data_IF_012678237304
#
_entry.id   IF_012678237304
#
_cell.length_a   1.000
_cell.length_b   1.000
_cell.length_c   1.000
_cell.angle_alpha   90.00
_cell.angle_beta   90.00
_cell.angle_gamma   90.00
#
_symmetry.space_group_name_H-M   'P 1'
#
loop_
_entity.id
_entity.type
_entity.pdbx_description
1 polymer ?
#
# COMPACT_ATOMS: atom_id res chain seq x y z
N UNK A 1 41.85 -20.42 11.72
CA UNK A 1 40.88 -20.06 12.79
C UNK A 1 40.84 -18.26 12.16
N UNK A 2 41.86 -17.36 12.00
CA UNK A 2 41.36 -15.94 11.51
C UNK A 2 40.59 -15.69 10.13
N UNK A 3 40.14 -16.63 9.40
CA UNK A 3 39.83 -17.18 8.36
C UNK A 3 38.05 -17.28 8.77
N UNK A 4 38.22 -18.28 9.43
CA UNK A 4 36.56 -18.37 10.05
C UNK A 4 36.50 -17.61 11.28
N UNK A 5 36.91 -16.25 11.82
CA UNK A 5 36.47 -15.39 12.41
C UNK A 5 36.33 -14.13 11.36
N UNK A 6 36.56 -14.49 10.65
CA UNK A 6 36.18 -13.29 9.49
C UNK A 6 34.96 -13.45 8.65
N UNK A 7 34.97 -14.75 8.87
CA UNK A 7 33.32 -15.45 8.08
C UNK A 7 32.46 -14.98 8.99
N UNK A 8 32.90 -15.64 10.30
CA UNK A 8 31.64 -15.52 11.87
C UNK A 8 31.33 -14.17 11.80
N UNK A 9 32.69 -12.79 11.64
CA UNK A 9 31.71 -11.37 11.42
C UNK A 9 30.56 -10.98 10.62
N UNK A 10 31.43 -11.64 9.29
CA UNK A 10 30.24 -11.33 8.15
C UNK A 10 29.20 -11.93 8.24
N UNK A 11 28.65 -12.82 8.76
CA UNK A 11 27.55 -13.85 8.44
C UNK A 11 26.92 -12.84 9.66
N UNK A 12 27.01 -12.35 11.00
CA UNK A 12 26.64 -11.54 11.84
C UNK A 12 26.28 -10.30 11.70
N UNK A 13 27.23 -9.49 10.77
CA UNK A 13 26.59 -8.30 9.87
C UNK A 13 25.55 -8.09 9.21
N UNK A 14 25.50 -9.62 8.25
CA UNK A 14 24.56 -9.77 7.63
C UNK A 14 23.13 -9.98 8.05
N UNK A 15 22.79 -10.50 9.30
CA UNK A 15 21.91 -10.90 10.12
C UNK A 15 21.54 -9.56 10.76
N UNK A 16 22.72 -8.71 11.31
CA UNK A 16 21.94 -7.43 12.01
C UNK A 16 21.54 -6.59 11.14
N UNK A 17 22.10 -6.49 10.33
CA UNK A 17 21.33 -5.44 9.14
C UNK A 17 20.65 -6.08 7.76
N UNK A 18 20.43 -7.03 7.76
CA UNK A 18 19.25 -7.99 6.76
C UNK A 18 17.30 -6.71 7.33
N UNK A 19 17.70 -5.63 6.66
CA UNK A 19 16.44 -5.13 7.16
C UNK A 19 15.58 -6.18 6.29
N UNK A 20 13.86 -5.55 7.14
CA UNK A 20 12.70 -6.43 6.64
C UNK A 20 12.69 -5.72 5.29
N UNK A 21 11.76 -6.55 4.62
CA UNK A 21 11.31 -6.45 3.25
C UNK A 21 9.47 -5.35 3.58
N UNK A 22 10.40 -3.91 3.10
CA UNK A 22 8.98 -3.02 3.09
C UNK A 22 8.47 -2.80 1.71
N UNK A 23 6.96 -3.09 1.80
CA UNK A 23 6.59 -3.91 0.75
C UNK A 23 5.23 -2.52 0.79
N UNK A 24 4.37 -1.93 -0.27
CA UNK A 24 3.67 -0.51 0.26
C UNK A 24 2.13 -1.91 0.04
N UNK A 25 1.46 -1.30 1.15
CA UNK A 25 0.22 -1.60 1.57
C UNK A 25 -1.15 -1.10 0.21
N UNK A 26 -1.64 -1.77 -0.32
CA UNK A 26 -2.51 -2.02 -1.49
C UNK A 26 -3.76 -1.92 -0.71
N UNK A 27 -4.26 -0.69 -1.05
CA UNK A 27 -5.62 -0.73 -0.86
C UNK A 27 -7.09 0.05 -1.97
N UNK A 28 -7.82 -1.16 -2.11
CA UNK A 28 -8.68 -1.28 -2.77
C UNK A 28 -10.33 0.04 -2.94
N UNK A 29 -10.49 0.33 -3.47
CA UNK A 29 -11.40 1.57 -3.70
C UNK A 29 -12.52 1.05 -4.83
N UNK A 30 -13.63 0.50 -4.41
CA UNK A 30 -14.62 0.64 -5.31
C UNK A 30 -15.77 1.51 -5.58
N UNK A 31 -16.23 2.13 -6.31
CA UNK A 31 -17.33 2.87 -6.93
C UNK A 31 -17.51 3.60 -7.81
N UNK A 32 -18.90 3.95 -7.94
CA UNK A 32 -19.06 4.08 -9.10
C UNK A 32 -18.33 6.01 -10.15
N UNK A 33 -17.41 5.47 -10.11
CA UNK A 33 -16.11 6.51 -10.98
C UNK A 33 -17.14 7.32 -11.94
N UNK A 34 -17.73 6.50 -12.90
CA UNK A 34 -18.59 6.46 -14.47
C UNK A 34 -20.34 6.71 -13.97
N UNK A 35 -21.41 7.16 -15.33
CA UNK A 35 -22.28 6.40 -14.89
C UNK A 35 -22.69 7.79 -14.07
N UNK A 36 -24.16 7.54 -14.03
CA UNK A 36 -25.14 8.33 -13.58
C UNK A 36 -24.92 9.23 -12.29
N UNK A 37 -24.26 7.90 -11.48
CA UNK A 37 -23.53 8.52 -9.86
C UNK A 37 -21.75 8.43 -9.46
N UNK A 38 -21.44 8.77 -10.94
CA UNK A 38 -20.27 9.37 -10.99
C UNK A 38 -19.87 10.74 -9.98
N UNK A 39 -20.72 11.43 -9.57
CA UNK A 39 -20.58 12.50 -8.60
C UNK A 39 -20.00 11.85 -7.30
N UNK A 40 -21.26 11.10 -7.01
CA UNK A 40 -20.57 10.32 -5.68
C UNK A 40 -19.54 9.94 -5.46
N UNK A 41 -19.10 9.07 -6.71
CA UNK A 41 -17.76 8.21 -6.63
C UNK A 41 -16.89 9.26 -6.80
N UNK A 42 -16.77 9.77 -7.16
CA UNK A 42 -15.98 11.49 -7.70
C UNK A 42 -15.46 11.75 -5.96
N UNK A 43 -16.55 12.07 -4.93
CA UNK A 43 -16.30 12.36 -3.70
C UNK A 43 -15.57 11.50 -2.46
N UNK A 44 -16.07 9.89 -3.05
CA UNK A 44 -15.37 9.03 -2.72
C UNK A 44 -13.77 8.88 -2.75
N UNK A 45 -13.65 9.00 -3.77
CA UNK A 45 -12.31 8.83 -4.80
C UNK A 45 -11.63 10.02 -3.92
N UNK A 46 -12.02 10.98 -3.89
CA UNK A 46 -11.30 12.37 -2.91
C UNK A 46 -11.20 11.84 -1.89
N UNK A 47 -11.79 11.56 -1.26
CA UNK A 47 -11.90 11.20 0.12
C UNK A 47 -11.14 10.23 0.76
N UNK A 48 -11.00 9.34 -0.30
CA UNK A 48 -10.11 7.97 0.26
C UNK A 48 -8.19 8.50 -0.31
N UNK A 49 -8.55 9.20 -1.28
CA UNK A 49 -6.81 9.69 -1.66
C UNK A 49 -6.44 11.14 -0.18
N UNK A 50 -6.99 11.69 -0.26
CA UNK A 50 -6.95 12.57 0.88
C UNK A 50 -6.54 11.66 1.87
N UNK A 51 -6.98 10.73 2.44
CA UNK A 51 -6.99 10.31 4.07
C UNK A 51 -5.57 9.18 3.58
N UNK A 52 -5.30 8.46 2.48
CA UNK A 52 -4.25 7.57 2.14
C UNK A 52 -2.78 8.98 1.99
N UNK A 53 -3.32 9.68 1.83
CA UNK A 53 -1.95 11.18 1.77
C UNK A 53 -1.55 11.36 3.19
N UNK A 54 -2.59 11.38 4.02
CA UNK A 54 -2.62 12.11 5.25
C UNK A 54 -1.57 10.70 6.52
N UNK A 55 -2.49 9.51 5.90
CA UNK A 55 -1.53 8.55 7.03
C UNK A 55 -0.16 8.51 6.39
N UNK A 56 -0.19 8.32 5.08
CA UNK A 56 1.17 8.14 4.21
C UNK A 56 2.23 9.41 4.55
N UNK A 57 1.86 10.69 5.05
CA UNK A 57 2.67 11.87 5.33
C UNK A 57 2.72 11.87 7.05
N UNK A 58 2.01 10.73 7.95
CA UNK A 58 1.68 10.28 9.27
C UNK A 58 3.25 9.48 9.35
N UNK A 59 3.75 8.36 8.23
CA UNK A 59 4.56 7.65 8.55
C UNK A 59 4.19 6.07 7.86
N UNK A 60 2.88 6.08 6.83
CA UNK A 60 2.63 5.21 6.59
C UNK A 60 2.06 4.26 7.55
N UNK A 61 1.40 2.66 6.98
CA UNK A 61 0.85 1.72 8.26
C UNK A 61 2.51 1.18 8.65
N UNK A 62 2.43 1.08 9.86
CA UNK A 62 4.04 -0.15 10.38
C UNK A 62 5.27 0.84 9.75
N UNK A 63 4.84 1.85 9.33
CA UNK A 63 6.49 2.13 8.07
C UNK A 63 5.98 2.11 6.36
N UNK A 64 5.01 1.18 6.38
CA UNK A 64 4.74 0.86 5.29
C UNK A 64 3.53 2.31 4.55
N UNK A 65 4.39 2.20 3.04
CA UNK A 65 3.39 3.40 2.23
C UNK A 65 2.04 2.73 2.01
N UNK A 66 0.57 3.34 1.70
CA UNK A 66 -0.31 2.89 1.02
C UNK A 66 -0.49 3.58 0.01
N UNK A 67 -0.86 2.34 -1.30
CA UNK A 67 -0.72 2.77 -2.83
C UNK A 67 -2.71 2.68 -2.60
N UNK A 68 -3.21 3.01 -3.25
CA UNK A 68 -4.63 3.59 -3.32
C UNK A 68 -4.89 2.73 -5.21
N UNK A 69 -5.41 1.62 -5.36
CA UNK A 69 -6.17 1.50 -6.22
C UNK A 69 -7.86 1.78 -6.39
N UNK A 70 -8.10 2.33 -7.48
CA UNK A 70 -9.37 2.80 -7.93
C UNK A 70 -10.13 1.51 -8.76
N UNK A 71 -11.30 1.06 -8.55
CA UNK A 71 -12.00 0.51 -9.33
C UNK A 71 -13.64 0.83 -9.73
N UNK A 72 -13.61 1.02 -10.73
CA UNK A 72 -15.38 1.66 -11.07
C UNK A 72 -16.10 -0.03 -11.23
N UNK A 73 -17.12 0.82 -10.51
CA UNK A 73 -18.34 -0.20 -10.17
C UNK A 73 -19.82 0.00 -10.75
N UNK A 74 -19.62 1.27 -11.76
CA UNK A 74 -20.65 1.85 -12.05
C UNK A 74 -22.08 1.50 -11.70
N UNK A 75 -22.11 1.28 -9.83
CA UNK A 75 -23.47 0.83 -9.67
C UNK A 75 -23.95 0.03 -9.98
N UNK A 76 -23.36 -0.99 -10.45
CA UNK A 76 -23.86 -2.14 -11.67
C UNK A 76 -23.38 -3.16 -10.32
N UNK A 77 -24.13 -4.04 -10.13
CA UNK A 77 -23.74 -5.25 -9.56
C UNK A 77 -23.14 -6.21 -9.95
N UNK A 78 -22.97 -6.47 -11.32
CA UNK A 78 -22.43 -7.37 -12.20
C UNK A 78 -20.61 -6.83 -12.38
N UNK A 79 -20.49 -5.67 -12.73
CA UNK A 79 -19.08 -5.16 -12.45
C UNK A 79 -18.40 -5.14 -11.05
N UNK A 80 -19.07 -4.79 -9.73
CA UNK A 80 -18.72 -5.39 -8.26
C UNK A 80 -18.46 -6.46 -7.97
N UNK A 81 -18.42 -7.57 -8.70
CA UNK A 81 -18.05 -8.73 -8.10
C UNK A 81 -16.98 -9.14 -9.04
N UNK A 82 -15.75 -9.60 -8.26
CA UNK A 82 -14.29 -10.38 -9.00
C UNK A 82 -13.98 -11.79 -8.60
#
# INVERSE_FOLDING_TARGET
MKKSLLSAVALTALVAFGGAAWADVMVGVAGPITGPNAAFGAQLQKGAEAAVADINAAGGINGEQIKLEVGDDVSDPKQGIS
#
